data_IF_617436594373
#
_entry.id   IF_617436594373
#
_cell.length_a   1.000
_cell.length_b   1.000
_cell.length_c   1.000
_cell.angle_alpha   90.00
_cell.angle_beta   90.00
_cell.angle_gamma   90.00
#
_symmetry.space_group_name_H-M   'P 1'
#
loop_
_entity.id
_entity.type
_entity.pdbx_description
1 polymer ?
#
# COMPACT_ATOMS: atom_id res chain seq x y z
N UNK A 1 -7.59 18.59 -7.98
CA UNK A 1 -7.75 17.83 -6.76
C UNK A 1 -6.80 18.04 -5.85
N UNK A 2 -6.97 17.99 -4.63
CA UNK A 2 -6.40 18.03 -3.28
C UNK A 2 -5.23 17.26 -3.26
N UNK A 3 -4.34 17.53 -3.08
CA UNK A 3 -2.66 16.86 -3.16
C UNK A 3 -3.00 15.61 -2.31
N UNK A 4 -3.75 15.20 -0.86
CA UNK A 4 -3.91 14.12 -0.31
C UNK A 4 -4.72 13.85 -0.88
N UNK A 5 -5.73 14.01 -1.92
CA UNK A 5 -6.46 12.84 -2.61
C UNK A 5 -5.81 11.90 -3.51
N UNK A 6 -4.46 12.68 -4.27
CA UNK A 6 -3.90 12.41 -5.44
C UNK A 6 -2.64 11.18 -4.73
N UNK A 7 -2.28 11.22 -3.74
CA UNK A 7 -1.35 10.66 -2.83
C UNK A 7 -2.22 9.50 -2.59
N UNK A 8 -3.70 9.81 -1.92
CA UNK A 8 -4.51 8.37 -1.64
C UNK A 8 -4.53 7.39 -2.87
N UNK A 9 -5.41 7.69 -3.67
CA UNK A 9 -5.15 7.72 -4.94
C UNK A 9 -3.72 6.69 -5.82
N UNK A 10 -2.49 7.28 -5.86
CA UNK A 10 -1.48 6.68 -5.80
C UNK A 10 -1.21 5.07 -4.98
N UNK A 11 -1.47 5.29 -3.49
CA UNK A 11 -1.05 4.55 -2.97
C UNK A 11 -2.26 3.36 -3.02
N UNK A 12 -3.46 3.66 -3.33
CA UNK A 12 -4.34 2.66 -3.89
C UNK A 12 -3.64 1.72 -5.32
N UNK A 13 -3.68 3.04 -6.19
CA UNK A 13 -3.59 2.28 -7.69
C UNK A 13 -1.90 1.28 -7.55
N UNK A 14 -0.99 1.50 -6.51
CA UNK A 14 0.32 0.89 -6.12
C UNK A 14 0.02 -0.82 -5.46
N UNK A 15 -1.12 -0.34 -4.68
CA UNK A 15 -1.57 -1.67 -3.36
C UNK A 15 -2.55 -2.51 -4.69
N UNK A 16 -3.52 -1.77 -5.59
CA UNK A 16 -3.83 -2.74 -6.50
C UNK A 16 -3.01 -3.39 -7.29
N UNK A 17 -1.79 -2.76 -7.43
CA UNK A 17 -0.95 -3.21 -9.13
C UNK A 17 -0.44 -4.61 -8.18
N UNK A 18 -0.21 -4.48 -7.11
CA UNK A 18 0.69 -6.40 -6.98
C UNK A 18 -0.54 -7.67 -6.84
N UNK A 19 -1.91 -6.66 -7.22
CA UNK A 19 -2.59 -7.87 -7.42
C UNK A 19 -2.62 -8.49 -9.10
N UNK A 20 -1.79 -7.47 -9.80
CA UNK A 20 -1.92 -7.53 -11.31
C UNK A 20 -0.29 -7.67 -11.49
N UNK A 21 0.60 -7.64 -10.95
CA UNK A 21 2.16 -8.10 -11.17
C UNK A 21 2.44 -8.38 -9.84
N UNK A 22 3.65 -9.20 -10.41
CA UNK A 22 4.37 -10.19 -9.06
C UNK A 22 5.70 -10.34 -9.82
N UNK A 23 6.99 -10.34 -8.99
CA UNK A 23 7.97 -10.68 -9.26
C UNK A 23 8.31 -11.67 -8.70
N UNK A 24 8.57 -13.01 -8.81
CA UNK A 24 8.53 -14.14 -7.63
C UNK A 24 10.50 -14.42 -7.59
N UNK A 25 11.22 -14.00 -6.45
CA UNK A 25 12.18 -14.41 -5.61
C UNK A 25 12.33 -15.09 -5.26
N UNK A 26 13.09 -16.58 -5.61
CA UNK A 26 13.82 -17.99 -4.77
C UNK A 26 14.56 -17.42 -3.69
N UNK A 27 14.27 -17.77 -2.64
CA UNK A 27 14.98 -17.68 -1.12
C UNK A 27 15.72 -18.88 -1.03
N UNK A 28 15.68 -20.10 -2.19
CA UNK A 28 16.19 -21.42 -1.66
C UNK A 28 15.18 -22.05 -1.18
N UNK A 29 15.57 -23.65 -1.04
CA UNK A 29 14.85 -24.52 -0.50
C UNK A 29 13.49 -24.47 -0.86
N UNK A 30 13.28 -24.29 -1.97
CA UNK A 30 11.60 -24.43 -2.89
C UNK A 30 11.15 -23.34 -2.19
N UNK A 31 11.42 -22.28 -1.77
CA UNK A 31 10.29 -21.46 -1.04
C UNK A 31 10.43 -20.10 -2.00
N UNK A 32 9.92 -19.53 -2.58
CA UNK A 32 9.65 -18.26 -3.52
C UNK A 32 8.86 -17.08 -2.45
N UNK A 33 9.33 -15.33 -2.33
CA UNK A 33 8.96 -14.23 -2.02
C UNK A 33 8.71 -13.41 -3.37
N UNK A 34 7.68 -12.64 -3.22
CA UNK A 34 7.65 -11.37 -4.11
C UNK A 34 8.43 -10.33 -3.79
N UNK A 35 9.42 -9.83 -4.13
CA UNK A 35 10.19 -9.04 -3.73
C UNK A 35 9.54 -7.48 -4.34
N UNK A 36 8.92 -7.72 -5.50
CA UNK A 36 8.61 -6.35 -6.21
C UNK A 36 7.35 -6.04 -5.50
N UNK A 37 5.98 -6.86 -5.70
CA UNK A 37 5.23 -6.27 -4.69
C UNK A 37 5.47 -5.69 -3.59
N UNK A 38 6.58 -6.16 -2.71
CA UNK A 38 6.98 -5.67 -1.23
C UNK A 38 7.83 -4.58 -1.55
N UNK A 39 8.21 -4.00 -2.50
CA UNK A 39 8.95 -2.36 -2.51
C UNK A 39 7.79 -1.77 -2.97
N UNK A 40 6.55 -2.25 -4.18
CA UNK A 40 5.60 -1.37 -4.24
C UNK A 40 4.36 -0.85 -3.13
N UNK A 41 4.39 -1.97 -2.20
CA UNK A 41 3.56 -1.40 -0.93
C UNK A 41 4.06 -0.98 -0.32
N UNK A 42 5.48 -1.18 0.22
CA UNK A 42 6.80 0.07 0.89
C UNK A 42 6.13 1.45 0.23
N UNK A 43 6.36 2.09 -0.79
CA UNK A 43 6.41 2.96 -1.51
C UNK A 43 4.46 3.19 -1.51
N UNK A 44 3.65 2.29 -1.43
CA UNK A 44 2.12 2.59 -1.42
C UNK A 44 1.96 3.53 0.28
N UNK A 45 2.20 2.73 0.82
CA UNK A 45 2.44 3.43 2.72
C UNK A 45 2.97 4.56 2.75
N UNK A 46 4.35 4.85 2.38
CA UNK A 46 4.47 6.49 2.08
C UNK A 46 4.06 7.15 1.49
N UNK A 47 3.33 6.90 0.56
CA UNK A 47 2.15 7.45 -0.06
C UNK A 47 0.95 7.88 0.87
N UNK A 48 0.56 6.90 1.01
CA UNK A 48 -0.89 6.86 2.11
C UNK A 48 -0.57 7.84 3.49
N UNK A 49 0.98 7.73 3.76
CA UNK A 49 1.30 8.37 5.29
C UNK A 49 1.37 10.03 5.08
N UNK A 50 1.85 10.39 3.60
CA UNK A 50 1.90 11.73 3.36
C UNK A 50 0.58 12.42 2.72
N UNK A 51 -0.53 11.72 2.16
CA UNK A 51 -2.37 11.75 1.90
C UNK A 51 -2.44 12.41 3.51
N UNK A 52 -1.96 11.23 4.35
CA UNK A 52 -2.92 11.72 5.72
C UNK A 52 -2.56 12.60 6.57
N UNK A 53 -0.97 12.98 6.23
CA UNK A 53 -0.09 13.96 6.94
C UNK A 53 -1.04 15.58 6.39
N UNK A 54 -1.39 15.45 4.82
CA UNK A 54 -1.92 16.31 3.69
C UNK A 54 -3.08 16.81 4.81
N UNK A 55 -4.18 15.52 4.72
CA UNK A 55 -5.95 15.63 4.75
C UNK A 55 -6.28 16.07 6.33
N UNK A 56 -4.77 16.06 7.04
CA UNK A 56 -5.11 16.35 8.92
C UNK A 56 -4.78 17.95 8.56
N UNK A 57 -3.74 18.24 8.01
CA UNK A 57 -3.68 19.84 7.77
C UNK A 57 -4.60 20.82 7.56
N UNK A 58 -5.29 19.79 5.97
CA UNK A 58 -6.25 20.94 5.11
C UNK A 58 -7.45 20.93 6.02
N UNK A 59 -7.80 19.74 6.79
CA UNK A 59 -8.99 19.76 7.59
C UNK A 59 -8.83 20.01 9.15
N UNK A 60 -7.97 21.18 9.46
CA UNK A 60 -7.53 21.76 10.80
C UNK A 60 -7.69 20.53 12.07
N UNK A 61 -6.75 19.97 11.78
CA UNK A 61 -6.19 18.69 12.48
C UNK A 61 -7.01 17.62 12.27
N UNK A 62 -7.93 16.95 11.35
CA UNK A 62 -9.32 16.12 11.37
C UNK A 62 -9.23 15.57 10.08
N UNK A 63 -8.71 14.82 9.35
CA UNK A 63 -9.14 14.40 8.18
C UNK A 63 -10.33 14.01 7.91
N UNK A 64 -10.91 14.26 6.71
CA UNK A 64 -12.31 14.21 6.41
C UNK A 64 -12.91 12.68 6.50
N UNK A 65 -14.15 12.93 7.51
CA UNK A 65 -14.77 11.24 7.46
C UNK A 65 -14.43 10.14 5.79
N UNK A 66 -14.24 10.66 5.35
CA UNK A 66 -14.57 9.64 4.07
C UNK A 66 -12.84 9.48 3.54
N UNK A 67 -12.16 10.10 3.75
CA UNK A 67 -10.55 9.94 3.69
C UNK A 67 -10.12 8.84 4.84
N UNK A 68 -10.82 8.71 5.74
CA UNK A 68 -10.27 8.19 7.01
C UNK A 68 -10.75 6.39 6.78
N UNK A 69 -12.05 6.54 6.32
CA UNK A 69 -12.47 5.06 5.82
C UNK A 69 -11.50 4.79 4.45
N UNK A 70 -11.45 5.36 3.57
CA UNK A 70 -10.92 5.01 2.16
C UNK A 70 -9.92 4.88 2.61
N UNK A 71 -8.69 5.73 3.64
CA UNK A 71 -7.25 5.60 4.05
C UNK A 71 -7.28 4.27 4.66
N UNK A 72 -8.01 4.14 5.24
CA UNK A 72 -7.91 2.63 6.52
C UNK A 72 -8.00 1.19 5.48
N UNK A 73 -8.95 1.40 4.58
CA UNK A 73 -9.27 0.34 3.31
C UNK A 73 -7.95 0.24 2.48
N UNK A 74 -7.26 1.38 2.49
CA UNK A 74 -5.90 1.15 1.90
C UNK A 74 -4.48 0.46 2.75
N UNK A 75 -4.78 1.10 3.71
CA UNK A 75 -4.07 0.39 4.65
C UNK A 75 -4.36 -0.99 5.20
N UNK A 76 -5.27 -1.71 5.33
CA UNK A 76 -5.89 -2.71 5.06
C UNK A 76 -5.05 -4.01 3.67
N UNK A 77 -5.43 -3.35 2.71
CA UNK A 77 -4.77 -4.06 1.32
C UNK A 77 -3.24 -4.04 1.60
N UNK A 78 -2.47 -2.52 1.91
CA UNK A 78 -1.36 -2.90 1.70
C UNK A 78 -0.63 -3.98 2.92
N UNK A 79 -1.40 -3.79 4.08
CA UNK A 79 -1.35 -4.70 5.38
C UNK A 79 -1.16 -6.13 4.09
N UNK A 80 -2.85 -6.57 3.76
CA UNK A 80 -2.86 -7.89 3.22
C UNK A 80 -1.43 -8.20 2.31
N UNK A 81 -1.25 -7.42 1.20
CA UNK A 81 -0.22 -7.13 0.50
C UNK A 81 1.31 -7.76 0.81
N UNK A 82 1.25 -7.20 1.69
CA UNK A 82 2.63 -7.16 2.77
C UNK A 82 2.86 -8.82 2.98
N UNK A 83 1.68 -9.27 3.59
CA UNK A 83 1.66 -10.06 4.76
C UNK A 83 1.92 -11.82 2.79
N UNK A 84 1.31 -11.49 2.10
CA UNK A 84 1.19 -12.21 1.27
C UNK A 84 2.63 -12.25 0.16
N UNK A 85 3.50 -10.85 -0.25
CA UNK A 85 4.29 -11.00 -0.65
C UNK A 85 5.48 -11.45 0.08
N UNK A 86 5.48 -11.52 1.51
CA UNK A 86 6.55 -12.11 2.36
C UNK A 86 6.49 -13.54 2.95
N UNK A 87 5.45 -13.97 2.58
CA UNK A 87 5.39 -15.52 3.15
C UNK A 87 5.65 -16.33 2.36
N UNK A 88 6.38 -17.41 2.61
CA UNK A 88 7.09 -18.19 1.33
C UNK A 88 6.25 -19.00 1.12
N UNK A 89 6.10 -19.29 -0.12
CA UNK A 89 5.61 -20.36 -1.09
C UNK A 89 6.18 -21.49 -1.19
N UNK A 90 5.14 -22.64 -0.83
CA UNK A 90 6.34 -23.70 -1.12
C UNK A 90 6.20 -23.72 -3.29
N UNK A 91 7.34 -23.95 -4.15
CA UNK A 91 7.37 -23.62 -5.29
C UNK A 91 6.68 -25.10 -5.84
#
# INVERSE_FOLDING_TARGET
>A
MPPYALQLAIALALAGLTFLVGYPLSIGSGRVVDALDAFLLVFALVNLRVAWTAANAVGGGRAPAWFVLAGLLTAALITWGMVRALTPMTA
#
